data_IF_577739050893
#
_entry.id   IF_577739050893
#
_cell.length_a   1.000
_cell.length_b   1.000
_cell.length_c   1.000
_cell.angle_alpha   90.00
_cell.angle_beta   90.00
_cell.angle_gamma   90.00
#
_symmetry.space_group_name_H-M   'P 1'
#
loop_
_entity.id
_entity.type
_entity.pdbx_description
1 polymer ?
#
# COMPACT_ATOMS: atom_id res chain seq x y z
N UNK A 1 -24.56 -4.07 33.85
CA UNK A 1 -24.55 -5.10 34.77
C UNK A 1 -24.68 -6.10 33.65
N UNK A 2 -22.55 -6.65 33.85
CA UNK A 2 -22.39 -7.34 32.88
C UNK A 2 -22.83 -8.79 33.85
N UNK A 3 -23.65 -9.96 33.11
CA UNK A 3 -23.57 -11.46 33.81
C UNK A 3 -22.56 -12.16 33.53
N UNK A 4 -21.84 -12.10 35.00
CA UNK A 4 -20.77 -12.82 34.93
C UNK A 4 -21.48 -14.14 34.68
N UNK A 5 -20.66 -14.68 33.61
CA UNK A 5 -20.67 -16.44 32.94
C UNK A 5 -19.28 -16.87 33.30
N UNK A 6 -19.41 -18.43 33.66
CA UNK A 6 -18.03 -19.34 33.97
C UNK A 6 -17.18 -19.06 32.64
N UNK A 7 -15.87 -18.69 32.91
CA UNK A 7 -15.43 -19.29 31.37
C UNK A 7 -15.51 -20.50 30.81
N UNK A 8 -15.56 -21.58 31.59
CA UNK A 8 -15.66 -22.72 31.09
C UNK A 8 -17.06 -23.19 30.17
N UNK A 9 -18.49 -22.13 30.20
CA UNK A 9 -19.84 -22.18 29.97
C UNK A 9 -19.24 -21.49 28.18
N UNK A 10 -18.08 -20.42 28.01
CA UNK A 10 -18.33 -19.72 27.12
C UNK A 10 -17.23 -20.89 26.38
N UNK A 11 -16.48 -22.16 26.97
CA UNK A 11 -15.74 -22.39 26.11
C UNK A 11 -16.46 -23.81 25.11
N UNK A 12 -17.29 -23.97 26.08
CA UNK A 12 -18.57 -24.84 25.45
C UNK A 12 -19.13 -24.23 24.33
N UNK A 13 -20.13 -23.16 24.72
CA UNK A 13 -20.62 -22.50 23.85
C UNK A 13 -19.76 -21.69 22.12
N UNK A 14 -18.76 -21.55 22.08
CA UNK A 14 -17.53 -21.84 21.09
C UNK A 14 -17.47 -22.70 20.44
N UNK A 15 -17.11 -23.79 20.91
CA UNK A 15 -16.72 -25.64 20.31
C UNK A 15 -18.02 -25.18 19.61
N UNK A 16 -19.70 -25.26 19.93
CA UNK A 16 -20.48 -25.58 19.27
C UNK A 16 -20.64 -24.89 18.55
N UNK A 17 -20.59 -23.78 18.39
CA UNK A 17 -20.67 -22.47 16.92
C UNK A 17 -19.19 -22.67 16.06
N UNK A 18 -18.19 -23.45 16.40
CA UNK A 18 -17.04 -23.70 15.50
C UNK A 18 -17.66 -24.86 14.41
N UNK A 19 -18.10 -25.76 15.26
CA UNK A 19 -18.90 -27.25 14.77
C UNK A 19 -19.98 -27.16 14.02
N UNK A 20 -20.35 -26.16 14.52
CA UNK A 20 -21.87 -25.81 13.15
C UNK A 20 -21.48 -25.68 11.69
N UNK A 21 -22.53 -26.18 11.06
CA UNK A 21 -22.08 -26.73 9.58
C UNK A 21 -22.16 -25.05 8.79
N UNK A 22 -21.65 -24.84 7.52
CA UNK A 22 -21.75 -23.05 7.31
C UNK A 22 -22.74 -22.32 7.28
N UNK A 23 -23.25 -21.33 7.13
CA UNK A 23 -24.16 -20.76 7.59
C UNK A 23 -25.51 -21.10 8.57
N UNK A 24 -25.11 -22.05 9.17
CA UNK A 24 -26.16 -22.33 10.73
C UNK A 24 -25.28 -21.54 11.91
N UNK A 25 -24.41 -21.09 11.97
CA UNK A 25 -23.37 -20.15 13.25
C UNK A 25 -24.52 -19.36 13.67
N UNK A 26 -25.09 -18.87 12.68
CA UNK A 26 -25.84 -17.84 13.46
C UNK A 26 -26.88 -18.05 13.98
N UNK A 27 -27.37 -19.19 14.10
CA UNK A 27 -28.78 -19.99 14.62
C UNK A 27 -28.11 -20.47 15.88
N UNK A 28 -27.27 -20.86 16.10
CA UNK A 28 -27.10 -21.69 17.42
C UNK A 28 -26.29 -20.37 18.26
N UNK A 29 -25.89 -19.66 17.78
CA UNK A 29 -25.34 -18.26 18.81
C UNK A 29 -26.84 -17.51 18.99
N UNK A 30 -27.77 -17.30 18.42
CA UNK A 30 -28.82 -16.90 18.93
C UNK A 30 -29.71 -17.99 19.59
N UNK A 31 -29.52 -19.29 20.26
CA UNK A 31 -29.66 -19.99 20.52
C UNK A 31 -29.05 -20.24 21.54
N UNK A 32 -27.69 -19.96 21.73
CA UNK A 32 -27.37 -20.38 23.11
C UNK A 32 -27.21 -18.96 23.66
N UNK A 33 -27.29 -17.76 22.66
CA UNK A 33 -28.23 -16.40 23.24
C UNK A 33 -28.78 -16.21 24.13
N UNK A 34 -30.20 -16.90 23.70
CA UNK A 34 -31.23 -17.37 24.73
C UNK A 34 -31.04 -17.87 26.02
N UNK A 35 -30.13 -18.90 25.60
CA UNK A 35 -29.62 -19.87 27.11
C UNK A 35 -29.09 -19.41 28.16
N UNK A 36 -28.54 -18.49 27.69
CA UNK A 36 -27.44 -17.64 28.68
C UNK A 36 -28.48 -16.01 29.07
N UNK A 37 -29.39 -16.06 28.46
CA UNK A 37 -30.48 -15.05 28.50
C UNK A 37 -29.63 -13.62 28.59
N UNK A 38 -28.40 -13.83 27.50
CA UNK A 38 -28.05 -12.42 26.23
C UNK A 38 -28.54 -12.17 25.52
N UNK A 39 -28.15 -10.80 24.89
CA UNK A 39 -28.26 -10.44 23.15
C UNK A 39 -27.83 -11.24 22.63
N UNK A 40 -27.37 -11.78 21.60
CA UNK A 40 -27.01 -12.29 20.48
C UNK A 40 -25.82 -11.45 20.34
N UNK A 41 -25.85 -10.13 20.10
CA UNK A 41 -24.46 -8.94 20.32
C UNK A 41 -23.80 -9.38 21.43
N UNK A 42 -24.40 -9.32 22.22
CA UNK A 42 -23.63 -9.13 23.95
C UNK A 42 -23.01 -10.74 24.36
N UNK A 43 -23.29 -11.74 23.84
CA UNK A 43 -23.07 -12.90 23.48
C UNK A 43 -21.46 -12.99 22.46
N UNK A 44 -21.71 -12.82 21.45
CA UNK A 44 -20.39 -12.01 20.54
C UNK A 44 -18.92 -11.49 21.37
N UNK A 45 -19.83 -10.32 22.01
CA UNK A 45 -18.99 -8.97 22.58
C UNK A 45 -18.23 -9.94 23.65
N UNK A 46 -18.67 -10.85 24.15
CA UNK A 46 -17.73 -11.49 25.48
C UNK A 46 -17.50 -12.71 24.97
N UNK A 47 -18.03 -13.66 24.07
CA UNK A 47 -16.68 -14.28 23.15
C UNK A 47 -15.25 -13.54 22.84
N UNK A 48 -15.60 -12.63 21.84
CA UNK A 48 -14.44 -12.41 21.98
C UNK A 48 -13.93 -11.53 22.69
N UNK A 49 -14.04 -11.00 23.50
CA UNK A 49 -13.25 -10.22 24.47
C UNK A 49 -12.60 -11.32 25.69
N UNK A 50 -13.33 -12.46 25.90
CA UNK A 50 -13.13 -13.41 27.10
C UNK A 50 -12.12 -14.48 26.41
N UNK A 51 -12.71 -14.55 25.33
CA UNK A 51 -11.57 -15.98 24.33
C UNK A 51 -11.02 -15.45 23.43
N UNK A 52 -10.71 -14.17 23.20
CA UNK A 52 -9.94 -14.17 22.07
C UNK A 52 -10.45 -14.81 20.48
N UNK A 53 -11.88 -14.86 20.36
CA UNK A 53 -12.16 -15.41 19.15
C UNK A 53 -12.54 -14.89 17.84
N UNK A 54 -11.26 -13.71 17.30
CA UNK A 54 -11.62 -13.57 16.08
C UNK A 54 -11.78 -14.33 15.39
N UNK A 55 -11.60 -15.70 14.88
CA UNK A 55 -11.66 -16.72 13.91
C UNK A 55 -13.02 -16.90 14.21
N UNK A 56 -13.94 -17.13 15.35
CA UNK A 56 -15.14 -16.70 14.79
C UNK A 56 -16.09 -16.22 14.03
N UNK A 57 -15.46 -14.99 14.22
CA UNK A 57 -15.83 -13.48 13.20
C UNK A 57 -14.93 -13.14 11.61
N UNK A 58 -15.74 -13.48 10.96
CA UNK A 58 -14.89 -13.22 9.94
C UNK A 58 -15.24 -11.37 9.56
N UNK A 59 -14.55 -10.60 10.03
CA UNK A 59 -14.48 -9.22 10.07
C UNK A 59 -14.21 -8.85 9.01
N UNK A 60 -13.15 -9.77 8.10
CA UNK A 60 -13.09 -9.49 6.36
C UNK A 60 -14.29 -9.67 5.38
N UNK A 61 -14.40 -7.72 5.44
CA UNK A 61 -15.77 -7.20 4.24
C UNK A 61 -15.44 -8.39 2.92
N UNK A 62 -16.39 -9.05 2.64
CA UNK A 62 -16.17 -9.41 1.38
C UNK A 62 -16.10 -8.41 0.09
N UNK A 63 -14.76 -8.92 -0.09
CA UNK A 63 -14.30 -8.08 -1.44
C UNK A 63 -15.28 -8.38 -2.96
N UNK A 64 -15.43 -7.34 -3.22
CA UNK A 64 -16.04 -7.49 -4.56
C UNK A 64 -15.36 -8.71 -5.28
N UNK A 65 -15.93 -9.51 -6.25
CA UNK A 65 -15.40 -9.98 -7.62
C UNK A 65 -14.63 -9.76 -8.81
N UNK A 66 -14.92 -8.06 -8.62
CA UNK A 66 -14.22 -7.35 -9.69
C UNK A 66 -13.00 -6.64 -9.18
N UNK A 67 -12.81 -6.64 -7.87
CA UNK A 67 -11.98 -5.69 -7.43
C UNK A 67 -10.46 -6.15 -7.68
N UNK A 68 -10.25 -5.05 -9.07
CA UNK A 68 -8.84 -5.03 -9.61
C UNK A 68 -9.00 -5.44 -10.45
N UNK A 69 -9.79 -6.08 -11.25
CA UNK A 69 -10.00 -6.29 -12.56
C UNK A 69 -10.50 -4.67 -13.70
N UNK A 70 -9.64 -4.53 -14.44
CA UNK A 70 -9.93 -3.19 -15.31
C UNK A 70 -9.51 -3.99 -16.66
N UNK A 71 -10.44 -3.46 -17.97
CA UNK A 71 -10.29 -3.39 -18.82
C UNK A 71 -9.20 -3.02 -19.77
N UNK A 72 -8.55 -1.97 -19.25
CA UNK A 72 -7.17 -1.46 -19.39
C UNK A 72 -5.62 -2.37 -19.42
N UNK A 73 -5.44 -2.89 -20.60
CA UNK A 73 -4.45 -3.87 -20.38
C UNK A 73 -2.66 -3.19 -20.38
N UNK A 74 -2.38 -3.89 -20.20
CA UNK A 74 -1.20 -3.62 -19.29
C UNK A 74 -0.09 -2.89 -20.51
N UNK A 75 -0.29 -3.21 -21.83
CA UNK A 75 0.48 -2.53 -23.35
C UNK A 75 -0.62 -0.91 -23.47
N UNK A 76 -0.97 -0.73 -22.82
CA UNK A 76 -2.32 0.46 -22.92
C UNK A 76 -1.69 0.94 -21.88
N UNK A 77 -1.42 0.82 -20.62
CA UNK A 77 -0.65 1.61 -20.13
C UNK A 77 0.59 2.07 -20.39
N UNK A 78 1.33 0.83 -20.47
CA UNK A 78 3.18 1.12 -20.96
C UNK A 78 3.18 2.78 -22.34
N UNK A 79 1.73 2.46 -23.14
CA UNK A 79 1.61 2.97 -24.19
C UNK A 79 1.88 4.57 -23.66
N UNK A 80 0.54 4.80 -22.90
CA UNK A 80 0.08 6.00 -22.14
C UNK A 80 1.54 6.52 -21.36
N UNK A 81 2.39 5.98 -20.45
CA UNK A 81 3.52 5.77 -20.01
C UNK A 81 4.21 6.68 -20.85
N UNK A 82 4.73 5.94 -22.09
CA UNK A 82 5.39 6.77 -22.89
C UNK A 82 5.37 7.61 -23.17
N UNK A 83 4.15 8.51 -23.51
CA UNK A 83 3.81 10.40 -23.80
C UNK A 83 3.72 10.88 -23.02
N UNK A 84 3.30 10.27 -21.48
CA UNK A 84 4.20 11.34 -20.15
C UNK A 84 5.17 11.43 -19.92
N UNK A 85 6.32 10.24 -19.77
CA UNK A 85 7.82 10.67 -20.06
C UNK A 85 8.43 11.38 -20.98
N UNK A 86 7.98 11.24 -22.46
CA UNK A 86 8.28 11.71 -22.90
C UNK A 86 7.85 13.53 -23.24
N UNK A 87 6.83 13.63 -22.60
CA UNK A 87 6.42 15.12 -22.26
C UNK A 87 7.14 15.82 -21.49
N UNK A 88 8.10 15.38 -20.48
CA UNK A 88 8.89 15.91 -19.51
C UNK A 88 9.37 17.09 -20.19
N UNK A 89 9.99 17.85 -19.77
CA UNK A 89 10.77 19.10 -20.14
C UNK A 89 11.89 19.12 -19.89
N UNK A 90 12.86 19.59 -20.47
CA UNK A 90 14.57 19.26 -20.39
C UNK A 90 15.40 20.27 -19.04
N UNK A 91 14.37 20.75 -18.35
CA UNK A 91 14.25 21.55 -17.25
C UNK A 91 13.91 20.47 -15.91
N UNK A 92 14.06 19.50 -15.96
CA UNK A 92 13.62 18.58 -15.21
C UNK A 92 11.48 18.42 -14.31
N UNK A 93 11.17 19.84 -14.92
CA UNK A 93 10.07 19.87 -14.46
C UNK A 93 8.73 19.50 -15.89
N UNK A 94 8.14 18.19 -14.92
CA UNK A 94 7.21 17.71 -15.44
C UNK A 94 6.12 18.59 -15.77
N UNK A 95 5.82 18.05 -17.53
CA UNK A 95 4.66 18.92 -18.04
C UNK A 95 3.41 18.23 -18.88
N UNK A 96 4.24 16.85 -18.99
CA UNK A 96 2.85 16.37 -19.28
C UNK A 96 1.72 16.33 -18.49
N UNK A 97 0.45 16.82 -18.59
CA UNK A 97 -0.99 16.36 -18.17
C UNK A 97 -1.10 15.30 -19.04
N UNK A 98 -1.79 14.28 -18.18
CA UNK A 98 -2.45 12.66 -18.27
C UNK A 98 -3.69 13.08 -19.50
N UNK A 99 -3.98 14.28 -19.72
CA UNK A 99 -5.38 14.81 -20.70
C UNK A 99 -3.96 14.75 -22.07
N UNK A 100 -3.23 15.49 -21.72
CA UNK A 100 -2.74 15.54 -23.30
C UNK A 100 -2.05 14.23 -23.29
N UNK A 101 -1.01 13.23 -22.50
CA UNK A 101 -0.64 11.93 -22.96
C UNK A 101 -1.82 10.89 -23.54
N UNK A 102 -3.22 11.21 -23.16
CA UNK A 102 -4.35 9.81 -23.64
C UNK A 102 -4.75 10.26 -24.93
N UNK A 103 -4.64 12.21 -24.92
CA UNK A 103 -5.21 12.32 -26.40
C UNK A 103 -3.96 12.12 -27.18
N UNK A 104 -2.77 12.00 -27.34
CA UNK A 104 -1.54 11.71 -27.92
C UNK A 104 -1.85 10.25 -28.22
N UNK A 105 -1.93 9.20 -27.33
CA UNK A 105 -2.08 7.79 -26.95
C UNK A 105 -3.30 7.50 -27.64
N UNK A 106 -4.17 8.13 -27.60
CA UNK A 106 -5.42 7.66 -28.48
C UNK A 106 -5.72 6.57 -29.83
N UNK A 107 -5.12 7.25 -30.59
CA UNK A 107 -4.63 6.04 -31.71
C UNK A 107 -3.74 5.07 -31.58
N UNK A 108 -3.50 4.70 -30.59
CA UNK A 108 -2.33 3.70 -30.18
C UNK A 108 -3.14 2.21 -29.03
N UNK A 109 -4.45 3.06 -28.44
CA UNK A 109 -4.33 2.39 -27.70
C UNK A 109 -5.71 1.57 -27.35
N UNK A 110 -6.67 0.96 -27.22
CA UNK A 110 -7.64 0.36 -27.13
C UNK A 110 -8.98 0.92 -27.27
N UNK A 111 -9.88 1.07 -27.99
CA UNK A 111 -11.46 1.72 -28.32
C UNK A 111 -11.94 1.88 -27.03
N UNK A 112 -11.92 0.47 -26.11
CA UNK A 112 -12.35 0.37 -24.91
C UNK A 112 -11.75 0.93 -23.30
N UNK A 113 -10.36 1.27 -23.85
CA UNK A 113 -9.70 1.97 -22.60
C UNK A 113 -9.96 3.31 -22.79
N UNK A 114 -9.75 3.75 -24.59
CA UNK A 114 -10.18 5.20 -24.64
C UNK A 114 -11.00 6.16 -24.02
N UNK A 115 -12.11 4.92 -24.41
CA UNK A 115 -13.42 5.54 -23.04
C UNK A 115 -13.96 5.23 -21.65
N UNK A 116 -12.40 5.14 -20.80
CA UNK A 116 -12.19 4.99 -19.35
C UNK A 116 -12.16 6.41 -18.73
N UNK A 117 -12.55 6.70 -17.68
CA UNK A 117 -12.28 8.03 -16.75
C UNK A 117 -10.64 8.25 -16.63
N UNK A 118 -10.72 9.54 -16.67
CA UNK A 118 -9.42 10.00 -16.19
C UNK A 118 -8.82 9.48 -14.91
N UNK A 119 -10.03 8.97 -13.60
CA UNK A 119 -9.71 9.24 -12.68
C UNK A 119 -9.15 7.66 -12.81
N UNK A 120 -10.09 6.38 -13.77
CA UNK A 120 -9.68 5.44 -13.75
C UNK A 120 -8.11 5.19 -14.21
N UNK A 121 -8.05 5.99 -14.89
CA UNK A 121 -6.52 6.03 -15.75
C UNK A 121 -5.36 6.11 -14.63
N UNK A 122 -5.45 7.32 -13.96
CA UNK A 122 -4.56 7.68 -12.65
C UNK A 122 -4.21 6.51 -11.72
N UNK A 123 -5.51 5.64 -11.58
CA UNK A 123 -5.59 4.51 -10.65
C UNK A 123 -5.10 3.83 -11.23
N UNK A 124 -5.05 2.97 -12.46
CA UNK A 124 -4.27 1.76 -12.87
C UNK A 124 -3.34 2.34 -13.11
N UNK A 125 -2.38 3.64 -13.62
CA UNK A 125 -1.11 3.80 -13.84
C UNK A 125 -0.49 3.50 -12.44
N UNK A 126 -1.35 4.17 -11.24
CA UNK A 126 -0.55 4.31 -9.71
C UNK A 126 -0.40 2.39 -9.36
N UNK A 127 -1.78 1.82 -9.45
CA UNK A 127 -1.42 0.98 -9.74
C UNK A 127 -0.39 -0.49 -9.91
N UNK A 128 0.41 -0.06 -11.34
CA UNK A 128 1.37 -0.36 -12.06
C UNK A 128 2.78 0.23 -12.13
N UNK A 129 2.47 0.62 -11.24
CA UNK A 129 3.86 1.73 -10.89
C UNK A 129 4.03 2.29 -11.86
N UNK A 130 3.36 3.21 -12.48
CA UNK A 130 3.59 3.82 -14.06
C UNK A 130 3.19 5.24 -13.91
N UNK A 131 2.90 5.89 -12.61
CA UNK A 131 2.81 6.88 -12.41
C UNK A 131 3.72 7.88 -12.70
N UNK A 132 3.54 9.33 -13.31
CA UNK A 132 4.61 9.87 -13.65
C UNK A 132 5.57 10.63 -12.32
N UNK A 133 4.95 10.79 -11.15
CA UNK A 133 5.69 10.36 -9.83
C UNK A 133 6.57 9.60 -9.41
N UNK A 134 6.24 8.10 -9.96
CA UNK A 134 6.96 6.97 -9.99
C UNK A 134 7.90 6.50 -11.08
N UNK A 135 7.91 7.18 -12.01
CA UNK A 135 8.65 6.98 -13.31
C UNK A 135 9.76 7.66 -13.22
N UNK A 136 9.35 9.40 -12.47
CA UNK A 136 10.46 10.23 -12.29
C UNK A 136 11.69 9.88 -10.85
N UNK A 137 11.18 8.87 -10.26
CA UNK A 137 11.99 8.40 -9.10
C UNK A 137 13.29 8.01 -9.96
N UNK A 138 14.69 8.48 -9.29
CA UNK A 138 15.52 7.49 -9.83
C UNK A 138 15.52 6.01 -9.17
N UNK A 139 16.03 4.97 -9.84
CA UNK A 139 15.81 3.59 -9.25
C UNK A 139 17.09 3.13 -8.56
N UNK A 140 17.22 3.93 -7.47
CA UNK A 140 18.37 3.36 -6.86
C UNK A 140 18.12 3.24 -4.83
N UNK A 141 18.05 1.80 -5.30
CA UNK A 141 18.40 0.82 -4.48
C UNK A 141 19.04 -0.33 -5.06
N UNK A 142 20.55 0.10 -4.41
CA UNK A 142 21.00 -1.38 -4.52
C UNK A 142 20.49 -2.32 -3.31
N UNK A 143 19.86 -3.58 -3.80
CA UNK A 143 20.13 -4.11 -2.31
C UNK A 143 20.64 -5.44 -2.31
N UNK A 144 21.81 -5.26 -1.53
CA UNK A 144 23.18 -5.84 -1.53
C UNK A 144 22.76 -6.67 -0.75
N UNK A 145 22.80 -8.48 -1.10
CA UNK A 145 21.70 -9.52 -0.59
C UNK A 145 23.25 -10.20 -0.53
N UNK A 146 23.76 -10.46 1.04
CA UNK A 146 24.77 -11.65 1.23
C UNK A 146 24.22 -13.09 2.28
N UNK A 147 24.95 -13.93 1.77
CA UNK A 147 24.42 -15.77 2.48
C UNK A 147 25.22 -15.34 4.05
N UNK A 148 26.24 -14.70 4.30
CA UNK A 148 27.04 -14.73 5.56
C UNK A 148 27.43 -12.80 5.83
N UNK A 149 27.44 -13.04 7.13
CA UNK A 149 26.59 -11.41 7.55
C UNK A 149 28.10 -10.44 7.74
N UNK A 150 29.29 -11.13 7.26
CA UNK A 150 30.43 -10.92 6.70
C UNK A 150 30.99 -10.53 5.62
N UNK A 151 29.92 -11.17 4.50
CA UNK A 151 30.39 -11.19 3.01
C UNK A 151 30.00 -9.61 2.39
N UNK A 152 29.24 -8.61 2.80
CA UNK A 152 28.99 -6.98 2.02
C UNK A 152 29.41 -6.40 3.49
N UNK A 153 31.27 -5.34 2.96
CA UNK A 153 30.86 -4.41 3.71
C UNK A 153 30.15 -3.07 3.70
N UNK A 154 29.58 -2.12 3.99
CA UNK A 154 29.43 -0.97 3.56
C UNK A 154 29.87 0.00 3.91
N UNK A 155 30.66 1.01 3.38
CA UNK A 155 32.00 1.47 4.42
C UNK A 155 30.88 3.19 4.00
N UNK A 156 29.96 3.80 4.87
CA UNK A 156 29.71 4.52 5.17
C UNK A 156 30.80 5.96 5.53
N UNK A 157 31.57 6.58 4.36
CA UNK A 157 32.47 7.84 4.61
C UNK A 157 31.46 8.97 5.02
N UNK A 158 31.24 9.20 6.81
CA UNK A 158 30.39 10.44 6.81
C UNK A 158 31.18 11.15 7.46
N UNK A 159 31.39 12.43 6.38
CA UNK A 159 31.67 13.96 7.06
C UNK A 159 30.94 14.54 8.32
N UNK A 160 31.59 14.58 9.52
CA UNK A 160 30.90 15.23 10.46
C UNK A 160 31.37 16.80 10.54
N UNK A 161 30.44 17.59 10.03
CA UNK A 161 30.39 19.08 9.92
C UNK A 161 31.08 20.01 11.16
N UNK A 162 31.12 19.37 12.49
CA UNK A 162 31.36 19.62 13.84
C UNK A 162 33.29 20.08 13.49
N UNK A 163 33.43 19.25 12.57
CA UNK A 163 35.00 19.25 12.47
C UNK A 163 35.66 20.10 11.59
N UNK A 164 34.78 20.46 10.56
CA UNK A 164 35.47 20.97 9.12
C UNK A 164 34.62 22.62 9.12
N UNK A 165 33.34 22.73 10.10
CA UNK A 165 32.88 23.91 10.14
C UNK A 165 33.66 24.95 11.17
N UNK A 166 34.44 25.46 10.96
CA UNK A 166 35.18 26.30 11.82
C UNK A 166 35.08 28.01 11.09
N UNK A 167 34.63 29.21 12.57
CA UNK A 167 34.26 30.13 11.73
C UNK A 167 35.22 31.28 11.28
N UNK A 168 36.40 30.56 11.21
CA UNK A 168 38.40 31.36 10.64
C UNK A 168 38.99 29.81 10.19
N UNK A 169 38.52 29.09 9.21
CA UNK A 169 39.04 28.02 8.80
C UNK A 169 38.33 26.53 8.26
N UNK A 170 36.84 27.00 7.71
CA UNK A 170 36.43 25.77 7.57
C UNK A 170 36.51 25.20 6.18
N UNK A 171 35.80 24.34 5.95
CA UNK A 171 35.67 23.60 4.21
C UNK A 171 34.74 25.05 3.51
N UNK A 172 33.70 26.22 4.50
CA UNK A 172 33.32 27.44 3.90
C UNK A 172 34.03 27.78 3.90
N UNK A 173 35.37 28.18 3.72
CA UNK A 173 35.81 29.59 3.79
C UNK A 173 36.88 29.60 2.70
N UNK A 174 36.87 28.49 1.88
CA UNK A 174 38.02 28.63 0.69
C UNK A 174 37.23 29.21 -0.09
N UNK A 175 37.63 30.89 -0.91
CA UNK A 175 36.88 31.26 -1.68
C UNK A 175 38.06 30.92 -2.77
N UNK A 176 36.62 30.37 -3.63
CA UNK A 176 36.89 29.71 -5.07
C UNK A 176 37.26 30.92 -5.91
N UNK A 177 38.68 31.53 -5.99
CA UNK A 177 39.37 32.45 -7.16
C UNK A 177 38.99 31.40 -8.66
N UNK A 178 37.77 32.51 -8.74
CA UNK A 178 37.37 31.41 -10.26
C UNK A 178 38.61 32.63 -11.02
N UNK A 179 39.37 31.75 -11.62
CA UNK A 179 40.43 32.34 -12.27
C UNK A 179 39.18 32.79 -13.89
N UNK A 180 39.32 33.78 -13.88
CA UNK A 180 38.58 34.41 -15.12
C UNK A 180 40.46 34.05 -16.41
N UNK A 181 39.68 32.77 -16.87
CA UNK A 181 40.63 32.61 -17.95
C UNK A 181 39.57 33.76 -18.88
N UNK A 182 40.90 34.45 -19.49
CA UNK A 182 40.98 35.13 -20.81
C UNK A 182 41.15 34.25 -22.25
#
# INVERSE_FOLDING_TARGET
>A
MQRIVKPAVLNTTRERILEAPWGERNAVLEEEARFLGMSPGGLRAKLRRELCSDELFDTTRQRRSDAGSSTISQDDLMTVARYLVGGARKNGMMGGDLDGALLLARPHISPEAAAMSLSTWRLQLRLADLSQTQLAQDDARRIVTSDHPNHVHIIDATVSWRFYWRPKGGIGTRQLTVASMM
#
